data_IF_175550294757
#
_entry.id   IF_175550294757
#
_cell.length_a   1.000
_cell.length_b   1.000
_cell.length_c   1.000
_cell.angle_alpha   90.00
_cell.angle_beta   90.00
_cell.angle_gamma   90.00
#
_symmetry.space_group_name_H-M   'P 1'
#
loop_
_entity.id
_entity.type
_entity.pdbx_description
1 polymer ?
#
# COMPACT_ATOMS: atom_id res chain seq x y z
N UNK A 1 -5.50 -0.25 -16.70
CA UNK A 1 -6.33 -0.32 -16.14
C UNK A 1 -5.80 -1.00 -14.66
N UNK A 2 -5.22 -0.17 -13.94
CA UNK A 2 -4.83 -0.69 -12.85
C UNK A 2 -5.80 -1.37 -12.04
N UNK A 3 -5.95 -2.29 -11.51
CA UNK A 3 -7.12 -2.87 -10.89
C UNK A 3 -6.30 -2.22 -9.35
N UNK A 4 -7.12 -2.05 -8.50
CA UNK A 4 -6.31 -1.92 -6.77
C UNK A 4 -6.21 -3.38 -6.12
N UNK A 5 -5.17 -3.04 -5.30
CA UNK A 5 -4.18 -4.28 -4.59
C UNK A 5 -6.13 -4.91 -4.19
N UNK A 6 -6.77 -4.16 -3.48
CA UNK A 6 -7.74 -3.83 -3.04
C UNK A 6 -9.30 -4.56 -4.16
N UNK A 7 -9.45 -4.12 -5.25
CA UNK A 7 -10.13 -5.29 -6.13
C UNK A 7 -9.70 -6.57 -6.59
N UNK A 8 -8.47 -6.92 -6.77
CA UNK A 8 -7.86 -7.90 -6.94
C UNK A 8 -8.02 -9.04 -5.64
N UNK A 9 -7.76 -8.77 -4.55
CA UNK A 9 -8.31 -9.37 -3.45
C UNK A 9 -9.31 -10.01 -3.04
N UNK A 10 -10.21 -8.94 -3.64
CA UNK A 10 -11.70 -8.94 -2.95
C UNK A 10 -11.96 -10.29 -4.32
N UNK A 11 -11.95 -9.77 -5.65
CA UNK A 11 -12.37 -10.71 -6.70
C UNK A 11 -11.73 -12.60 -6.18
N UNK A 12 -10.39 -12.16 -5.76
CA UNK A 12 -9.73 -13.89 -5.42
C UNK A 12 -10.83 -14.35 -3.91
N UNK A 13 -11.24 -13.50 -3.44
CA UNK A 13 -11.91 -13.95 -2.37
C UNK A 13 -13.21 -14.73 -3.12
N UNK A 14 -13.93 -13.89 -3.75
CA UNK A 14 -15.26 -14.67 -4.54
C UNK A 14 -14.97 -16.24 -5.74
N UNK A 15 -13.50 -15.85 -5.99
CA UNK A 15 -12.91 -17.37 -6.38
C UNK A 15 -12.72 -18.31 -5.69
N UNK A 16 -11.80 -17.93 -4.20
CA UNK A 16 -11.45 -19.02 -2.77
C UNK A 16 -12.65 -19.50 -2.89
N UNK A 17 -14.10 -18.48 -2.73
CA UNK A 17 -15.41 -18.92 -1.84
C UNK A 17 -15.61 -20.00 -2.66
N UNK A 18 -15.59 -20.29 -4.04
CA UNK A 18 -16.38 -21.52 -4.80
C UNK A 18 -15.74 -22.87 -4.13
N UNK A 19 -15.05 -23.11 -3.82
CA UNK A 19 -14.10 -23.92 -3.42
C UNK A 19 -13.55 -24.20 -1.86
N UNK A 20 -14.17 -23.64 -1.34
CA UNK A 20 -14.08 -23.95 0.25
C UNK A 20 -14.39 -25.22 0.80
N UNK A 21 -15.16 -26.02 0.10
CA UNK A 21 -15.58 -27.37 0.39
C UNK A 21 -14.56 -28.60 0.25
N UNK A 22 -13.57 -28.21 -0.49
CA UNK A 22 -12.36 -29.07 -1.24
C UNK A 22 -11.27 -28.36 -0.84
N UNK A 23 -10.48 -28.75 0.09
CA UNK A 23 -9.17 -28.32 0.74
C UNK A 23 -8.18 -28.49 0.10
N UNK A 24 -7.94 -29.40 -0.52
CA UNK A 24 -6.92 -29.59 -2.05
C UNK A 24 -7.05 -28.83 -2.79
N UNK A 25 -8.48 -28.58 -3.22
CA UNK A 25 -8.99 -26.96 -4.50
C UNK A 25 -8.45 -25.85 -4.26
N UNK A 26 -8.74 -25.74 -2.63
CA UNK A 26 -8.38 -24.74 -2.02
C UNK A 26 -6.97 -24.57 -1.69
N UNK A 27 -6.16 -24.81 -1.69
CA UNK A 27 -4.88 -25.02 -1.39
C UNK A 27 -4.18 -24.33 -2.94
N UNK A 28 -4.43 -25.21 -4.08
CA UNK A 28 -4.13 -25.13 -5.23
C UNK A 28 -4.62 -23.99 -5.82
N UNK A 29 -6.00 -23.23 -5.79
CA UNK A 29 -6.19 -22.77 -5.84
C UNK A 29 -5.36 -21.82 -5.51
N UNK A 30 -5.17 -21.31 -4.19
CA UNK A 30 -4.50 -20.16 -2.92
C UNK A 30 -2.82 -19.72 -3.75
N UNK A 31 -2.06 -20.96 -4.23
CA UNK A 31 -1.12 -21.05 -4.65
C UNK A 31 -1.02 -20.28 -6.36
N UNK A 32 -2.20 -20.47 -6.49
CA UNK A 32 -2.32 -20.22 -8.39
C UNK A 32 -2.39 -18.55 -8.17
N UNK A 33 -3.05 -18.18 -7.38
CA UNK A 33 -3.66 -16.58 -6.97
C UNK A 33 -2.39 -16.00 -6.89
N UNK A 34 -1.55 -16.39 -5.60
CA UNK A 34 0.00 -15.92 -5.57
C UNK A 34 0.90 -16.15 -6.34
N UNK A 35 0.96 -17.21 -6.91
CA UNK A 35 2.02 -17.01 -8.28
C UNK A 35 1.46 -15.98 -8.93
N UNK A 36 -0.03 -15.45 -9.43
CA UNK A 36 0.26 -14.16 -10.43
C UNK A 36 0.46 -13.11 -9.82
N UNK A 37 -0.05 -12.89 -8.61
CA UNK A 37 0.07 -11.62 -7.14
C UNK A 37 1.24 -11.97 -6.34
N UNK A 38 2.57 -12.29 -6.66
CA UNK A 38 3.33 -12.61 -6.01
C UNK A 38 3.92 -11.42 -4.78
N UNK A 39 3.47 -9.94 -5.06
CA UNK A 39 3.18 -8.57 -4.30
C UNK A 39 2.12 -8.32 -3.50
N UNK A 40 1.05 -9.11 -3.74
CA UNK A 40 -0.04 -8.07 -2.97
C UNK A 40 -0.01 -8.85 -1.40
N UNK A 41 0.18 -7.99 -1.29
CA UNK A 41 0.13 -8.52 0.89
C UNK A 41 -1.39 -8.76 0.77
N UNK A 42 -1.88 -8.09 0.62
CA UNK A 42 -3.54 -8.39 1.21
C UNK A 42 -4.04 -9.86 0.73
N UNK A 43 -3.82 -10.49 -0.64
CA UNK A 43 -4.14 -11.54 -1.28
C UNK A 43 -3.24 -12.41 0.01
N UNK A 44 -1.99 -12.69 -0.02
CA UNK A 44 -1.46 -13.31 0.68
C UNK A 44 -2.11 -13.38 1.97
N UNK A 45 -2.07 -12.65 2.66
CA UNK A 45 -2.79 -12.94 3.82
C UNK A 45 -4.46 -13.28 3.98
N UNK A 46 -5.15 -13.17 2.94
CA UNK A 46 -6.33 -13.87 2.88
C UNK A 46 -6.23 -15.40 2.23
N UNK A 47 -4.91 -15.73 1.50
CA UNK A 47 -4.66 -17.20 1.35
C UNK A 47 -4.37 -17.50 2.46
N UNK A 48 -3.42 -17.29 2.83
CA UNK A 48 -2.94 -17.87 4.52
C UNK A 48 -3.90 -18.19 5.59
N UNK A 49 -4.54 -17.14 5.77
CA UNK A 49 -5.94 -17.31 6.59
C UNK A 49 -7.28 -18.65 6.47
N UNK A 50 -7.61 -18.33 4.81
CA UNK A 50 -8.49 -19.29 4.25
C UNK A 50 -7.72 -20.51 4.35
N UNK A 51 -6.69 -21.18 4.21
CA UNK A 51 -6.08 -22.29 3.91
C UNK A 51 -5.89 -22.79 5.48
N UNK A 52 -5.39 -22.10 6.54
CA UNK A 52 -5.41 -22.32 7.99
C UNK A 52 -6.81 -22.31 8.97
N UNK A 53 -7.70 -21.74 7.90
CA UNK A 53 -9.03 -21.56 9.45
C UNK A 53 -9.79 -23.20 8.98
N UNK A 54 -10.18 -23.33 10.66
CA UNK A 54 -11.65 -24.56 10.34
C UNK A 54 -12.11 -24.53 9.61
N UNK A 55 -12.76 -23.20 9.28
CA UNK A 55 -14.14 -22.61 8.47
C UNK A 55 -13.79 -21.67 7.66
N UNK A 56 -12.80 -21.87 6.26
CA UNK A 56 -12.55 -21.43 5.50
C UNK A 56 -13.62 -20.06 4.78
N UNK A 57 -15.13 -20.65 4.58
CA UNK A 57 -15.90 -19.74 3.88
C UNK A 57 -16.37 -18.46 4.82
N UNK A 58 -16.34 -19.11 5.91
CA UNK A 58 -16.31 -17.78 7.53
C UNK A 58 -15.01 -16.82 7.58
N UNK A 59 -13.87 -17.36 7.22
CA UNK A 59 -12.54 -16.50 7.26
C UNK A 59 -12.62 -15.26 6.16
N UNK A 60 -13.16 -16.05 4.97
CA UNK A 60 -13.07 -15.17 3.56
C UNK A 60 -14.48 -14.03 3.62
N UNK A 61 -15.19 -14.58 4.29
CA UNK A 61 -16.21 -13.62 4.48
C UNK A 61 -15.79 -12.50 5.09
N UNK A 62 -15.10 -12.61 6.43
CA UNK A 62 -14.65 -11.86 7.55
C UNK A 62 -13.09 -10.98 6.68
N UNK A 63 -12.35 -11.60 6.22
CA UNK A 63 -11.69 -10.39 5.40
C UNK A 63 -11.84 -9.79 4.49
N UNK A 64 -13.10 -10.29 3.85
CA UNK A 64 -14.02 -8.96 2.86
C UNK A 64 -14.08 -8.46 3.47
N UNK A 65 -14.99 -8.51 4.38
CA UNK A 65 -15.62 -6.86 5.52
C UNK A 65 -14.55 -6.35 5.49
N UNK A 66 -13.33 -6.89 6.29
CA UNK A 66 -12.49 -5.70 7.18
C UNK A 66 -11.74 -5.35 5.87
N UNK A 67 -11.49 -5.86 4.42
CA UNK A 67 -10.82 -5.04 3.63
C UNK A 67 -12.01 -3.72 2.89
N UNK A 68 -13.54 -4.06 3.56
CA UNK A 68 -14.15 -3.08 3.15
C UNK A 68 -14.39 -1.85 3.80
N UNK A 69 -14.41 -2.57 5.32
CA UNK A 69 -14.25 -1.57 6.31
C UNK A 69 -13.15 -1.04 6.76
N UNK A 70 -12.02 -0.75 5.44
CA UNK A 70 -11.13 0.14 6.18
C UNK A 70 -11.10 1.49 6.21
N UNK A 71 -10.90 2.27 7.36
CA UNK A 71 -10.73 3.52 7.43
C UNK A 71 -9.60 4.10 7.31
N UNK A 72 -8.32 3.16 6.92
CA UNK A 72 -7.30 4.20 6.72
C UNK A 72 -7.42 5.53 5.95
N UNK A 73 -7.65 5.39 4.61
CA UNK A 73 -8.26 6.78 4.07
C UNK A 73 -8.53 7.44 4.86
N UNK A 74 -9.66 7.73 5.77
CA UNK A 74 -10.63 8.58 6.02
C UNK A 74 -9.64 8.69 7.28
N UNK A 75 -9.04 8.38 8.36
CA UNK A 75 -7.81 8.79 8.90
C UNK A 75 -6.91 9.91 8.47
N UNK A 76 -5.92 9.47 7.39
CA UNK A 76 -5.24 10.14 6.44
C UNK A 76 -6.02 11.76 6.46
N UNK A 77 -7.23 11.28 5.75
CA UNK A 77 -7.91 12.65 5.15
C UNK A 77 -7.51 13.90 6.46
N UNK A 78 -8.25 12.92 7.21
CA UNK A 78 -8.87 13.82 8.83
C UNK A 78 -7.42 14.07 9.52
N UNK A 79 -6.37 14.18 8.82
CA UNK A 79 -4.66 14.10 9.68
C UNK A 79 -4.03 15.54 8.87
N UNK A 80 -4.46 15.49 7.55
CA UNK A 80 -4.09 16.00 6.59
C UNK A 80 -4.39 17.82 6.87
N UNK A 81 -3.22 18.63 6.86
CA UNK A 81 -3.52 20.35 7.38
C UNK A 81 -4.12 20.73 6.38
N UNK A 82 -5.22 21.13 6.36
CA UNK A 82 -6.05 22.84 5.99
C UNK A 82 -4.89 23.20 4.47
N UNK A 83 -5.48 23.61 3.31
CA UNK A 83 -4.70 23.80 2.10
C UNK A 83 -3.22 23.32 1.92
N UNK A 84 -3.03 22.27 2.59
CA UNK A 84 -1.27 21.57 2.37
C UNK A 84 -1.07 21.11 1.06
N UNK A 85 0.09 21.26 0.69
CA UNK A 85 0.61 20.70 -0.16
C UNK A 85 1.46 19.37 -0.43
N UNK A 86 0.89 18.45 -0.86
CA UNK A 86 1.42 16.63 -0.52
C UNK A 86 1.98 15.96 -1.26
N UNK A 87 3.21 15.62 -1.53
CA UNK A 87 4.24 14.41 -2.47
C UNK A 87 3.64 13.18 -2.08
N UNK A 88 3.17 12.70 -3.57
CA UNK A 88 3.54 11.16 -3.57
C UNK A 88 3.48 10.90 -4.50
N UNK A 89 3.73 9.18 -4.65
CA UNK A 89 4.74 8.28 -5.87
C UNK A 89 3.37 7.22 -5.97
N UNK A 90 3.72 7.07 -7.39
CA UNK A 90 3.50 5.63 -8.25
C UNK A 90 1.69 5.82 -7.75
N UNK A 91 0.80 4.71 -7.47
CA UNK A 91 -0.22 4.20 -7.22
C UNK A 91 -1.12 4.04 -5.97
N UNK A 92 -1.77 4.43 -5.25
CA UNK A 92 -2.12 4.12 -3.87
C UNK A 92 -3.81 4.32 -3.58
N UNK A 93 -4.59 3.30 -3.69
CA UNK A 93 -6.00 3.86 -3.47
C UNK A 93 -6.27 4.39 -2.22
N UNK A 94 -5.65 4.49 -1.19
CA UNK A 94 -5.62 5.08 0.23
C UNK A 94 -5.55 6.20 0.11
N UNK A 95 -4.55 6.69 -0.31
CA UNK A 95 -4.24 7.56 -0.68
C UNK A 95 -5.04 8.74 -1.95
N UNK A 96 -5.26 8.04 -2.71
CA UNK A 96 -6.27 8.68 -3.83
C UNK A 96 -7.92 9.24 -2.97
N UNK A 97 -8.11 7.90 -2.18
CA UNK A 97 -9.59 7.69 -1.39
C UNK A 97 -9.50 8.90 -0.62
N UNK A 98 -7.85 9.36 0.50
CA UNK A 98 -7.87 10.49 1.20
C UNK A 98 -7.91 11.72 0.73
N UNK A 99 -7.32 12.56 -0.48
CA UNK A 99 -6.99 13.26 -0.74
C UNK A 99 -8.27 13.86 -1.76
N UNK A 100 -9.21 12.79 -2.19
CA UNK A 100 -10.51 13.07 -2.93
C UNK A 100 -11.74 13.35 -1.62
N UNK A 101 -11.29 12.75 -0.64
CA UNK A 101 -12.34 13.62 0.61
C UNK A 101 -11.51 15.39 1.19
N UNK A 102 -10.63 15.67 0.46
CA UNK A 102 -9.99 17.08 1.00
C UNK A 102 -10.11 17.67 -0.26
N UNK A 103 -10.72 18.50 -1.00
CA UNK A 103 -10.65 19.56 -1.90
C UNK A 103 -9.94 20.72 -2.50
N UNK A 104 -9.86 21.08 -0.76
CA UNK A 104 -8.52 22.08 -0.65
C UNK A 104 -6.69 21.45 -0.22
N UNK A 105 -6.32 20.31 -0.54
CA UNK A 105 -4.83 19.42 -1.16
C UNK A 105 -4.38 19.85 -1.98
N UNK A 106 -3.29 20.17 -2.45
CA UNK A 106 -2.76 20.28 -3.77
C UNK A 106 -1.92 19.04 -3.30
N UNK A 107 -2.13 17.89 -4.42
CA UNK A 107 -1.09 16.93 -4.51
C UNK A 107 -0.19 17.53 -5.85
N UNK A 108 1.11 16.65 -5.50
CA UNK A 108 2.02 16.66 -6.45
C UNK A 108 2.48 15.03 -6.66
N UNK A 109 2.36 14.62 -7.84
CA UNK A 109 2.35 12.92 -7.47
C UNK A 109 3.45 12.46 -8.73
N UNK A 110 4.44 12.08 -8.18
CA UNK A 110 5.89 11.37 -8.79
C UNK A 110 5.61 10.31 -9.44
N UNK A 111 5.56 10.27 -10.69
CA UNK A 111 5.27 9.13 -11.52
C UNK A 111 6.72 7.95 -10.77
N UNK A 112 6.28 6.65 -11.25
CA UNK A 112 6.63 5.44 -10.88
C UNK A 112 5.91 4.26 -11.54
N UNK A 113 6.81 4.42 -13.16
CA UNK A 113 6.89 2.94 -14.17
C UNK A 113 5.30 3.45 -15.01
N UNK A 114 4.64 4.54 -14.98
CA UNK A 114 3.65 5.10 -15.30
C UNK A 114 2.16 4.85 -14.22
N UNK A 115 2.67 4.67 -13.27
CA UNK A 115 1.24 4.16 -12.21
C UNK A 115 0.85 5.47 -11.30
N UNK A 116 1.67 6.59 -11.41
CA UNK A 116 1.71 7.94 -11.08
C UNK A 116 0.35 8.53 -11.81
N UNK A 117 0.23 8.65 -13.41
CA UNK A 117 -0.81 8.79 -13.95
C UNK A 117 -2.50 7.89 -13.89
N UNK A 118 -1.90 6.79 -13.70
CA UNK A 118 -3.82 6.70 -13.00
C UNK A 118 -4.14 7.20 -11.13
N UNK A 119 -2.76 7.51 -10.91
CA UNK A 119 -3.34 8.59 -9.56
C UNK A 119 -3.89 9.80 -10.05
N UNK A 120 -2.79 10.40 -11.02
CA UNK A 120 -3.46 11.54 -10.95
C UNK A 120 -4.64 12.39 -12.51
N UNK A 121 -4.98 10.63 -12.62
CA UNK A 121 -6.49 10.42 -13.30
C UNK A 121 -7.45 10.60 -12.50
N UNK A 122 -6.82 9.70 -11.40
CA UNK A 122 -8.65 9.63 -10.32
C UNK A 122 -9.00 10.92 -9.44
N UNK A 123 -7.70 11.55 -9.35
CA UNK A 123 -7.32 13.16 -8.62
C UNK A 123 -8.46 13.81 -9.48
N UNK A 124 -7.39 14.33 -10.59
CA UNK A 124 -8.26 15.05 -11.75
C UNK A 124 -9.58 15.13 -11.97
N UNK A 125 -9.99 13.87 -11.97
CA UNK A 125 -11.61 13.27 -12.37
C UNK A 125 -12.93 13.90 -10.85
N UNK A 126 -12.09 13.98 -10.14
CA UNK A 126 -12.84 14.19 -8.80
C UNK A 126 -12.64 15.98 -8.64
N UNK A 127 -11.87 16.05 -9.12
CA UNK A 127 -11.38 17.55 -9.11
C UNK A 127 -10.50 18.66 -8.33
N UNK A 128 -9.67 17.41 -8.04
CA UNK A 128 -8.41 17.87 -6.68
C UNK A 128 -7.40 18.65 -7.51
N UNK A 129 -6.78 19.63 -7.06
CA UNK A 129 -5.76 20.17 -7.76
C UNK A 129 -4.26 19.48 -7.49
N UNK A 130 -4.25 18.71 -8.76
CA UNK A 130 -2.68 17.84 -8.93
C UNK A 130 -2.12 17.98 -9.99
N UNK A 131 -0.75 17.60 -10.10
CA UNK A 131 0.29 17.41 -10.95
C UNK A 131 1.59 16.82 -10.90
N UNK A 132 1.38 15.85 -11.92
CA UNK A 132 2.17 14.83 -12.49
C UNK A 132 3.44 15.11 -12.23
N UNK A 133 4.48 14.79 -11.63
CA UNK A 133 6.20 15.06 -11.79
C UNK A 133 6.72 14.02 -11.98
N UNK A 134 7.50 14.31 -12.67
CA UNK A 134 8.20 13.04 -13.66
C UNK A 134 9.66 13.16 -12.60
N UNK A 135 10.20 11.69 -12.20
CA UNK A 135 11.17 11.23 -11.87
C UNK A 135 12.13 12.01 -11.43
N UNK A 136 12.44 12.84 -12.34
CA UNK A 136 13.61 13.34 -11.83
C UNK A 136 13.52 14.75 -11.38
N UNK A 137 12.16 15.33 -11.08
CA UNK A 137 11.42 16.25 -10.01
C UNK A 137 11.20 15.63 -8.77
N UNK A 138 11.57 14.65 -8.38
CA UNK A 138 11.29 14.03 -7.21
C UNK A 138 11.99 15.12 -5.92
N UNK A 139 12.87 15.28 -6.18
CA UNK A 139 13.90 15.97 -4.80
C UNK A 139 13.10 17.49 -4.84
N UNK A 140 12.83 18.43 -6.06
CA UNK A 140 12.24 19.97 -5.81
C UNK A 140 10.63 19.46 -5.53
N UNK A 141 9.75 18.21 -5.66
CA UNK A 141 8.54 17.91 -5.27
C UNK A 141 8.41 17.65 -3.98
N UNK A 142 9.35 16.52 -3.16
CA UNK A 142 9.15 16.87 -2.12
C UNK A 142 9.59 18.19 -1.30
N UNK A 143 10.87 18.97 -2.09
CA UNK A 143 11.30 20.07 -0.87
C UNK A 143 9.45 21.26 -0.78
N UNK A 144 8.93 21.28 -1.84
CA UNK A 144 8.10 21.97 -1.91
C UNK A 144 6.44 21.10 -1.42
N UNK A 145 6.66 20.30 -1.04
CA UNK A 145 5.50 19.39 -0.06
C UNK A 145 5.62 20.11 1.61
N UNK A 146 4.35 19.36 2.06
CA UNK A 146 4.27 20.19 3.45
C UNK A 146 4.31 18.61 4.08
N UNK A 147 3.71 17.82 3.12
CA UNK A 147 3.98 16.42 3.49
C UNK A 147 4.23 15.31 2.87
N UNK A 148 5.14 14.44 3.01
CA UNK A 148 5.45 13.33 1.86
C UNK A 148 4.43 11.90 2.45
N UNK A 149 3.44 11.75 1.57
CA UNK A 149 2.87 10.24 1.76
C UNK A 149 3.21 8.96 0.90
N UNK A 150 3.53 7.99 1.54
CA UNK A 150 3.97 6.81 1.01
C UNK A 150 3.14 5.82 1.42
N UNK A 151 2.96 4.91 0.44
CA UNK A 151 2.23 3.64 0.70
C UNK A 151 2.85 2.32 0.82
N UNK A 152 2.90 1.75 1.80
CA UNK A 152 3.14 0.23 2.19
C UNK A 152 2.61 -1.20 1.12
N UNK A 153 2.86 -1.05 0.19
CA UNK A 153 2.43 -2.70 -0.53
C UNK A 153 2.48 -3.72 0.38
N UNK A 154 3.42 -3.76 1.63
CA UNK A 154 3.92 -4.85 2.75
C UNK A 154 4.42 -4.94 3.52
N UNK A 155 4.07 -5.00 5.14
CA UNK A 155 4.74 -4.44 6.05
C UNK A 155 5.01 -5.35 7.16
N UNK A 156 6.84 -5.02 6.93
CA UNK A 156 7.24 -7.02 7.75
C UNK A 156 8.08 -6.30 9.11
N UNK A 157 9.01 -6.88 9.74
CA UNK A 157 9.27 -5.81 11.22
C UNK A 157 10.19 -4.91 11.30
N UNK A 158 10.87 -4.96 10.40
CA UNK A 158 11.94 -3.63 10.24
C UNK A 158 11.72 -2.77 9.01
N UNK A 159 11.56 -3.23 7.95
CA UNK A 159 11.28 -2.32 6.55
C UNK A 159 9.88 -2.95 6.07
N UNK A 160 9.66 -2.25 4.84
CA UNK A 160 8.45 -2.12 4.41
C UNK A 160 8.94 -2.18 2.85
N UNK A 161 7.87 -3.00 2.22
CA UNK A 161 7.79 -2.94 0.49
C UNK A 161 6.93 -2.03 -0.09
N UNK A 162 7.46 -1.15 -0.63
CA UNK A 162 6.59 -0.24 -1.15
C UNK A 162 7.22 0.08 -3.34
N UNK A 163 6.21 1.09 -3.46
CA UNK A 163 6.28 0.96 -5.19
C UNK A 163 7.51 2.02 -5.35
N UNK A 164 8.56 1.23 -6.52
CA UNK A 164 9.41 1.74 -6.76
C UNK A 164 9.71 3.23 -7.47
N UNK A 165 10.72 3.70 -6.35
CA UNK A 165 11.32 5.23 -6.12
C UNK A 165 11.22 5.62 -4.45
N UNK A 166 10.10 4.79 -3.83
CA UNK A 166 9.79 5.25 -2.66
C UNK A 166 10.82 5.91 -2.03
N UNK A 167 11.75 4.79 -1.95
CA UNK A 167 12.84 5.06 -0.99
C UNK A 167 13.57 5.80 -1.29
N UNK A 168 13.68 6.61 -2.23
CA UNK A 168 14.65 7.60 -2.46
C UNK A 168 13.54 9.04 -2.25
N UNK A 169 12.57 9.03 -2.34
CA UNK A 169 11.07 9.82 -2.14
C UNK A 169 11.26 10.19 -0.44
N UNK A 170 11.28 9.25 0.31
CA UNK A 170 11.57 8.87 1.65
C UNK A 170 12.83 9.88 2.14
N UNK A 171 14.08 9.36 1.36
CA UNK A 171 15.39 9.99 1.85
C UNK A 171 15.76 11.21 1.59
N UNK A 172 15.10 11.55 0.36
CA UNK A 172 14.84 12.94 0.46
C UNK A 172 14.09 14.20 1.50
N UNK A 173 12.66 13.41 1.49
CA UNK A 173 12.16 13.87 2.76
C UNK A 173 12.55 14.33 3.63
N UNK A 174 13.88 12.91 4.37
CA UNK A 174 14.49 13.02 5.66
C UNK A 174 15.51 13.98 5.29
N UNK A 175 16.26 14.10 4.39
CA UNK A 175 17.40 15.14 4.57
C UNK A 175 17.29 16.67 3.96
N UNK A 176 15.89 16.65 3.94
CA UNK A 176 15.04 18.39 3.62
C UNK A 176 14.08 18.09 5.00
N UNK A 177 14.28 17.59 6.12
CA UNK A 177 13.13 17.77 7.23
C UNK A 177 11.43 17.99 7.43
N UNK A 178 11.62 17.33 6.35
CA UNK A 178 10.05 16.96 5.49
C UNK A 178 9.79 15.75 6.09
N UNK A 179 8.01 15.70 6.77
CA UNK A 179 7.47 14.93 7.33
C UNK A 179 7.12 13.52 6.15
N UNK A 180 7.41 12.10 6.66
CA UNK A 180 6.89 10.97 5.51
C UNK A 180 5.52 10.69 6.46
N UNK A 181 4.88 10.57 5.78
CA UNK A 181 3.55 9.78 6.16
C UNK A 181 3.35 8.83 5.57
N UNK A 182 3.01 7.22 6.31
CA UNK A 182 3.00 6.15 5.90
C UNK A 182 1.70 5.75 5.63
N UNK A 183 0.78 5.09 4.79
CA UNK A 183 -0.40 4.21 4.61
C UNK A 183 -0.10 3.15 4.54
N UNK A 184 -0.68 2.44 6.01
CA UNK A 184 -0.49 0.90 5.58
C UNK A 184 -1.68 0.24 6.38
N UNK A 185 -2.55 -0.31 5.58
CA UNK A 185 -3.78 -1.58 5.81
C UNK A 185 -3.58 -2.47 6.90
N UNK A 186 -4.41 -2.97 7.01
CA UNK A 186 -3.89 -3.99 8.70
C UNK A 186 -3.96 -5.22 7.56
N UNK A 187 -4.53 -5.12 6.32
CA UNK A 187 -4.23 -6.71 5.32
C UNK A 187 -2.72 -6.23 4.95
N UNK A 188 -1.87 -5.50 4.74
CA UNK A 188 -0.65 -5.17 4.02
C UNK A 188 0.49 -5.86 5.15
N UNK A 189 -0.01 -6.05 6.67
CA UNK A 189 0.79 -6.06 7.53
C UNK A 189 0.96 -7.92 7.41
N UNK A 190 2.42 -8.59 7.38
CA UNK A 190 2.49 -9.90 6.87
C UNK A 190 3.61 -10.69 8.39
N UNK A 191 3.53 -11.54 8.45
CA UNK A 191 4.41 -11.98 9.59
C UNK A 191 5.90 -12.35 8.78
N UNK A 192 6.85 -12.47 9.24
CA UNK A 192 8.70 -12.59 8.86
C UNK A 192 8.26 -13.86 7.72
N UNK A 193 7.45 -15.21 8.20
CA UNK A 193 7.65 -16.31 7.32
C UNK A 193 6.99 -15.93 5.70
N UNK A 194 5.76 -14.74 5.77
CA UNK A 194 5.38 -14.44 4.62
C UNK A 194 6.09 -13.39 3.54
N UNK A 195 6.47 -12.43 4.63
CA UNK A 195 7.03 -11.53 4.05
C UNK A 195 8.44 -11.36 3.67
N UNK A 196 9.39 -12.07 4.15
CA UNK A 196 10.80 -12.42 3.82
C UNK A 196 10.66 -13.21 2.51
N UNK A 197 9.81 -14.12 2.17
CA UNK A 197 9.90 -14.54 0.27
C UNK A 197 9.59 -13.74 -0.87
N UNK A 198 8.75 -12.92 0.27
CA UNK A 198 8.25 -11.75 -0.93
C UNK A 198 8.80 -11.05 -1.56
N UNK A 199 10.17 -10.18 -0.37
CA UNK A 199 10.88 -9.52 -0.54
C UNK A 199 12.61 -10.12 -1.12
N UNK A 200 12.44 -11.61 -1.14
CA UNK A 200 13.33 -11.91 -1.50
C UNK A 200 13.00 -12.32 -3.41
N UNK A 201 11.55 -12.36 -3.72
CA UNK A 201 11.39 -12.38 -4.98
C UNK A 201 11.57 -11.40 -5.67
N UNK A 202 11.59 -10.21 -4.90
CA UNK A 202 11.57 -8.61 -5.46
C UNK A 202 13.30 -8.60 -5.65
N UNK A 203 14.08 -8.47 -4.58
CA UNK A 203 15.44 -8.67 -4.44
C UNK A 203 16.12 -9.73 -5.59
N UNK A 204 15.65 -10.95 -5.70
CA UNK A 204 16.18 -11.60 -6.52
C UNK A 204 16.16 -11.64 -8.56
N UNK A 205 15.57 -10.67 -8.47
CA UNK A 205 15.26 -10.25 -10.14
C UNK A 205 16.52 -10.24 -10.59
N UNK A 206 16.69 -10.75 -12.34
CA UNK A 206 17.66 -10.29 -12.50
C UNK A 206 18.17 -8.86 -12.89
N UNK A 207 17.15 -7.58 -13.43
CA UNK A 207 17.08 -6.08 -13.39
C UNK A 207 16.69 -5.45 -11.87
N UNK A 208 17.47 -5.73 -10.76
CA UNK A 208 17.29 -4.92 -9.44
C UNK A 208 16.81 -3.32 -9.86
N UNK A 209 17.37 -2.74 -11.07
CA UNK A 209 16.77 -1.55 -10.78
C UNK A 209 15.60 -1.00 -11.85
N UNK A 210 15.37 -2.29 -11.96
CA UNK A 210 14.09 -2.36 -12.91
C UNK A 210 13.02 -2.71 -12.13
N UNK A 211 12.85 -3.12 -10.86
CA UNK A 211 12.02 -3.53 -10.24
C UNK A 211 10.99 -2.69 -9.91
N UNK A 212 9.82 -2.85 -10.06
CA UNK A 212 8.37 -1.93 -9.64
C UNK A 212 8.69 -1.60 -8.10
N UNK A 213 9.44 -2.41 -7.24
CA UNK A 213 9.00 -2.40 -5.80
C UNK A 213 10.49 -1.93 -5.24
N UNK A 214 10.46 -1.33 -4.02
CA UNK A 214 11.99 -0.97 -2.92
C UNK A 214 11.63 -1.24 -1.71
N UNK A 215 12.38 -1.56 -0.63
CA UNK A 215 11.91 -1.96 0.44
C UNK A 215 13.37 -0.47 1.44
N UNK A 216 12.06 0.02 1.77
CA UNK A 216 12.28 0.90 2.67
C UNK A 216 12.39 0.84 4.16
N UNK A 217 12.93 0.97 5.09
CA UNK A 217 13.49 0.98 6.26
C UNK A 217 12.48 1.95 7.21
N UNK A 218 11.81 1.30 8.15
CA UNK A 218 10.41 2.26 9.00
C UNK A 218 11.16 3.26 9.36
N UNK A 219 12.09 3.15 10.01
CA UNK A 219 13.44 4.73 10.24
C UNK A 219 13.18 6.16 9.77
N UNK A 220 12.73 5.74 8.74
CA UNK A 220 12.17 7.04 7.00
C UNK A 220 11.19 7.66 7.86
N UNK A 221 10.20 6.40 8.67
CA UNK A 221 8.84 7.02 8.33
C UNK A 221 8.43 8.16 9.51
N UNK A 222 8.00 9.19 10.01
CA UNK A 222 7.51 9.55 11.24
C UNK A 222 5.59 9.44 11.52
N UNK A 223 5.41 9.03 10.72
CA UNK A 223 3.58 8.80 10.83
C UNK A 223 3.26 7.54 10.19
N UNK A 224 2.55 6.85 11.25
CA UNK A 224 1.63 5.52 10.20
C UNK A 224 0.52 5.39 10.24
N UNK A 225 -0.55 5.80 9.52
CA UNK A 225 -1.39 5.66 9.24
C UNK A 225 -2.45 4.53 8.97
N UNK A 226 -3.30 3.70 9.76
CA UNK A 226 -4.37 2.53 9.66
C UNK A 226 -5.69 2.14 10.01
N UNK A 227 -6.18 1.28 9.39
CA UNK A 227 -7.32 1.39 9.68
C UNK A 227 -7.94 1.48 11.60
N UNK A 228 -6.96 1.42 12.28
CA UNK A 228 -7.55 1.62 14.14
C UNK A 228 -6.85 3.62 14.29
N UNK A 229 -6.25 4.13 13.17
CA UNK A 229 -6.13 5.68 13.47
C UNK A 229 -4.40 5.70 12.67
N UNK A 230 -3.84 6.91 13.14
CA UNK A 230 -2.79 7.63 13.12
C UNK A 230 -2.61 9.08 13.81
N UNK A 231 -1.57 9.64 14.09
CA UNK A 231 -0.09 9.58 13.55
C UNK A 231 0.86 8.76 14.76
N UNK A 232 -0.03 8.45 16.10
CA UNK A 232 0.40 7.55 17.15
C UNK A 232 1.29 6.82 16.81
N UNK A 233 1.78 6.54 15.64
CA UNK A 233 1.73 5.39 14.59
C UNK A 233 3.36 4.46 15.47
N UNK A 234 3.67 4.27 16.63
CA UNK A 234 5.15 3.92 17.40
C UNK A 234 4.43 2.72 17.53
N UNK A 235 3.23 2.42 17.90
CA UNK A 235 2.38 1.13 18.43
C UNK A 235 1.86 0.20 16.91
N UNK A 236 1.46 0.77 15.88
CA UNK A 236 1.62 -0.15 14.47
C UNK A 236 2.21 -0.24 13.76
N UNK A 237 3.58 -0.62 14.14
CA UNK A 237 4.43 -1.40 13.09
C UNK A 237 4.36 -2.63 14.08
N UNK A 238 4.33 -2.98 15.38
CA UNK A 238 4.89 -4.36 15.93
C UNK A 238 3.64 -4.78 15.49
N UNK A 239 4.13 -6.27 14.75
CA UNK A 239 3.38 -7.62 14.19
C UNK A 239 2.82 -7.94 15.50
N UNK A 240 1.61 -8.57 15.41
CA UNK A 240 0.88 -9.28 16.92
C UNK A 240 1.78 -10.69 16.31
N UNK A 241 2.39 -11.17 17.22
CA UNK A 241 2.22 -12.79 16.64
C UNK A 241 1.30 -13.87 16.41
#
# INVERSE_FOLDING_TARGET
MCSSDLEVTLGAIDALAGVTNDPGALMVSARRLLEHQPVNAPLWNVCARAVTALDPRAELRTSARLLRDDATAAHLAAALPDDATVCTIGWSGHVVDALQRRGDVRALVVDSLGDGQDTLRHLSRAGNDCELVAPEGLATAVESADVTLVHAAAVGDDDVLACGGTLALASVAWCTGRPVWMVASEATRLPAALYDPMVDAVRGRPDPWASGFDVMPHGLVGAVFTPRGGPDGAVALAVSE
#
